data_IF_714790186748
#
_entry.id   IF_714790186748
#
_cell.length_a   1.000
_cell.length_b   1.000
_cell.length_c   1.000
_cell.angle_alpha   90.00
_cell.angle_beta   90.00
_cell.angle_gamma   90.00
#
_symmetry.space_group_name_H-M   'P 1'
#
loop_
_entity.id
_entity.type
_entity.pdbx_description
1 polymer ?
#
# COMPACT_ATOMS: atom_id res chain seq x y z
N UNK A 1 -8.45 -2.99 -0.94
CA UNK A 1 -7.71 -2.08 -1.54
C UNK A 1 -6.04 -2.32 -1.57
N UNK A 2 -5.37 -2.77 -2.52
CA UNK A 2 -3.89 -2.36 -2.70
C UNK A 2 -3.70 -1.57 -3.66
N UNK A 3 -2.57 -0.15 -3.63
CA UNK A 3 -1.68 0.15 -4.24
C UNK A 3 -0.55 -0.34 -4.33
N UNK A 4 0.12 -1.30 -5.22
CA UNK A 4 1.65 -1.74 -5.62
C UNK A 4 2.70 -0.05 -6.03
N UNK A 5 3.28 -0.49 -5.36
CA UNK A 5 4.68 0.53 -5.29
C UNK A 5 5.77 -0.55 -6.38
N UNK A 6 6.64 -0.36 -7.12
CA UNK A 6 8.05 -0.76 -7.78
C UNK A 6 7.24 -2.11 -8.87
N UNK A 7 8.51 -2.49 -9.21
CA UNK A 7 8.48 -3.81 -9.69
C UNK A 7 8.73 -4.72 -8.80
N UNK A 8 8.66 -5.82 -8.70
CA UNK A 8 8.96 -7.78 -8.06
C UNK A 8 10.58 -7.52 -8.44
N UNK A 9 11.01 -7.31 -7.33
CA UNK A 9 12.89 -7.54 -7.45
C UNK A 9 13.02 -8.86 -7.01
N UNK A 10 12.26 -9.50 -7.71
CA UNK A 10 12.43 -11.38 -8.23
C UNK A 10 13.70 -11.79 -8.66
N UNK A 11 14.94 -12.02 -8.18
CA UNK A 11 16.09 -12.59 -8.08
C UNK A 11 16.90 -12.85 -6.82
N UNK A 12 16.55 -14.38 -6.83
CA UNK A 12 17.63 -14.83 -5.62
C UNK A 12 18.78 -15.10 -6.00
N UNK A 13 19.71 -14.25 -5.47
CA UNK A 13 21.05 -13.81 -5.72
C UNK A 13 21.55 -12.49 -6.26
N UNK A 14 20.91 -11.51 -6.33
CA UNK A 14 21.35 -10.19 -6.17
C UNK A 14 22.07 -9.49 -5.41
N UNK A 15 23.07 -9.22 -5.56
CA UNK A 15 23.67 -8.92 -5.01
C UNK A 15 23.70 -7.69 -4.48
N UNK A 16 24.31 -7.28 -2.77
CA UNK A 16 23.80 -6.22 -2.07
C UNK A 16 24.13 -5.22 -3.05
N UNK A 17 23.31 -4.03 -3.09
CA UNK A 17 23.02 -2.40 -3.49
C UNK A 17 23.27 -2.96 -5.30
N UNK A 18 21.74 -3.93 -5.51
CA UNK A 18 21.69 -4.18 -7.06
C UNK A 18 20.82 -2.71 -7.27
N UNK A 19 20.41 -2.13 -8.36
CA UNK A 19 20.03 -1.18 -8.43
C UNK A 19 18.10 -1.11 -8.60
N UNK A 20 17.81 -2.65 -8.18
CA UNK A 20 16.54 -2.77 -7.82
C UNK A 20 16.22 -2.47 -6.32
N UNK A 21 17.08 -2.86 -5.83
CA UNK A 21 17.27 -3.39 -4.77
C UNK A 21 17.46 -1.47 -3.77
N UNK A 22 17.87 -0.73 -4.29
CA UNK A 22 18.32 0.56 -3.56
C UNK A 22 16.45 1.22 -4.09
N UNK A 23 16.42 1.17 -5.54
CA UNK A 23 14.88 1.58 -6.03
C UNK A 23 13.51 0.87 -4.78
N UNK A 24 13.82 0.07 -4.45
CA UNK A 24 13.06 -0.96 -3.42
C UNK A 24 12.70 -0.24 -2.21
N UNK A 25 14.15 -0.35 -1.41
CA UNK A 25 14.09 0.65 -0.36
C UNK A 25 13.71 2.00 -0.22
N UNK A 26 14.36 2.89 -1.42
CA UNK A 26 13.63 4.06 -1.41
C UNK A 26 12.17 4.49 -1.62
N UNK A 27 11.19 3.19 -2.16
CA UNK A 27 9.70 3.48 -2.35
C UNK A 27 9.52 3.30 -0.93
N UNK A 28 9.85 1.95 -0.60
CA UNK A 28 9.60 1.67 0.45
C UNK A 28 9.86 3.03 2.16
N UNK A 29 10.90 3.57 1.60
CA UNK A 29 10.87 4.96 2.84
C UNK A 29 9.98 5.81 2.42
N UNK A 30 9.93 6.13 1.19
CA UNK A 30 8.99 7.30 1.19
C UNK A 30 7.13 6.39 1.05
N UNK A 31 6.92 5.35 1.19
CA UNK A 31 5.68 4.95 1.43
C UNK A 31 5.57 4.43 2.98
N UNK A 32 6.50 4.41 3.99
CA UNK A 32 6.49 4.12 5.34
C UNK A 32 6.26 5.28 5.56
N UNK A 33 6.92 6.45 4.86
CA UNK A 33 6.67 8.14 5.38
C UNK A 33 5.40 8.44 5.08
N UNK A 34 4.71 8.10 4.27
CA UNK A 34 3.03 8.28 3.67
C UNK A 34 2.78 7.78 4.72
N UNK A 35 2.86 6.38 4.95
CA UNK A 35 1.78 5.46 5.86
C UNK A 35 2.18 6.15 7.43
N UNK A 36 3.21 6.99 8.05
CA UNK A 36 3.01 7.51 9.29
C UNK A 36 2.40 8.44 9.06
N UNK A 37 1.93 9.19 8.22
CA UNK A 37 1.37 10.63 7.78
C UNK A 37 0.11 10.45 7.57
N UNK A 38 -0.52 9.21 6.90
CA UNK A 38 -1.97 8.84 6.47
C UNK A 38 -2.92 8.29 7.66
N UNK A 39 -2.06 7.81 8.58
CA UNK A 39 -2.60 6.62 9.41
C UNK A 39 -3.60 7.06 10.12
N UNK A 40 -3.41 7.97 10.86
CA UNK A 40 -4.19 8.56 11.41
C UNK A 40 -5.37 9.41 11.05
N UNK A 41 -5.10 10.17 9.74
CA UNK A 41 -6.27 10.50 8.89
C UNK A 41 -6.75 9.84 8.42
N UNK A 42 -6.74 8.75 8.00
CA UNK A 42 -7.47 7.72 7.51
C UNK A 42 -8.37 6.81 8.39
N UNK A 43 -7.92 6.75 9.44
CA UNK A 43 -8.85 6.53 10.38
C UNK A 43 -9.85 7.46 11.09
N UNK A 44 -9.54 8.42 11.20
CA UNK A 44 -10.72 9.84 11.72
C UNK A 44 -11.55 9.64 10.70
N UNK A 45 -11.00 10.01 9.09
CA UNK A 45 -11.99 10.36 8.01
C UNK A 45 -12.71 9.08 7.82
N UNK A 46 -12.56 7.86 7.32
CA UNK A 46 -13.21 7.00 7.60
C UNK A 46 -13.95 6.34 8.41
N UNK A 47 -13.42 5.98 9.58
CA UNK A 47 -13.86 5.35 10.44
C UNK A 47 -14.79 6.81 11.36
N UNK A 48 -14.83 7.80 11.73
CA UNK A 48 -15.09 8.88 12.81
C UNK A 48 -16.35 9.89 12.00
N UNK A 49 -15.44 10.55 10.87
CA UNK A 49 -16.40 11.28 10.10
C UNK A 49 -17.77 10.67 9.38
N UNK A 50 -17.14 9.69 8.18
CA UNK A 50 -17.83 8.80 7.20
C UNK A 50 -18.59 7.27 7.93
N UNK A 51 -17.93 7.39 8.85
CA UNK A 51 -18.97 6.02 9.16
C UNK A 51 -18.81 4.57 8.93
N UNK A 52 -17.78 4.32 7.74
CA UNK A 52 -17.99 3.06 6.60
C UNK A 52 -17.79 2.05 7.37
N UNK A 53 -17.44 2.15 8.75
CA UNK A 53 -17.31 0.89 9.65
C UNK A 53 -16.43 0.97 10.63
N UNK A 54 -16.73 0.20 11.23
CA UNK A 54 -15.82 -0.48 12.88
C UNK A 54 -14.07 -0.32 12.20
N UNK A 55 -13.96 -1.50 11.69
CA UNK A 55 -12.67 -2.25 10.97
C UNK A 55 -12.28 -0.86 9.55
N UNK A 56 -11.38 -0.32 9.95
CA UNK A 56 -10.57 0.21 9.09
C UNK A 56 -8.99 0.60 9.61
N UNK A 57 -8.43 0.22 8.42
CA UNK A 57 -6.85 0.40 8.44
C UNK A 57 -6.58 0.89 7.24
N UNK A 58 -5.70 2.13 7.52
CA UNK A 58 -4.30 1.91 6.50
C UNK A 58 -3.27 1.51 6.73
N UNK A 59 -2.74 0.98 6.00
CA UNK A 59 -0.84 0.57 6.17
C UNK A 59 -0.09 0.34 5.54
N UNK A 60 1.06 0.64 5.26
CA UNK A 60 2.25 0.40 4.48
C UNK A 60 2.62 -1.38 4.43
N UNK A 61 2.48 -2.21 3.42
CA UNK A 61 3.27 -3.82 3.53
C UNK A 61 4.42 -3.72 2.65
N UNK A 62 5.55 -4.36 2.83
CA UNK A 62 7.07 -4.62 2.36
C UNK A 62 7.05 -6.17 2.30
N UNK A 63 6.64 -6.66 0.97
CA UNK A 63 6.91 -8.25 1.31
C UNK A 63 7.26 -9.20 -0.32
N UNK A 64 8.57 -9.78 -0.36
CA UNK A 64 9.03 -10.13 -1.22
C UNK A 64 9.68 -9.24 -2.69
N UNK A 65 9.99 -7.82 -2.03
CA UNK A 65 10.64 -6.87 -2.66
C UNK A 65 9.82 -6.03 -3.81
N UNK A 66 8.59 -6.33 -2.93
CA UNK A 66 7.55 -5.34 -3.55
C UNK A 66 6.98 -4.50 -2.21
N UNK A 67 6.82 -2.79 -2.75
CA UNK A 67 6.17 -2.45 -1.51
C UNK A 67 4.68 -1.92 -1.69
N UNK A 68 3.80 -2.08 -0.90
CA UNK A 68 2.11 -1.66 -1.07
C UNK A 68 1.66 -0.99 -0.09
N UNK A 69 0.97 0.14 -0.64
CA UNK A 69 -0.40 0.68 0.77
C UNK A 69 -1.56 0.00 0.54
N UNK A 70 -1.89 -0.34 1.98
CA UNK A 70 -3.30 -1.36 1.62
C UNK A 70 -4.33 -0.41 2.50
N UNK A 71 -5.76 -0.74 2.21
CA UNK A 71 -6.85 0.05 3.10
C UNK A 71 -7.60 -1.01 2.89
N UNK A 72 -7.99 -1.27 4.32
CA UNK A 72 -8.82 -2.15 4.76
C UNK A 72 -10.26 -1.45 4.75
N UNK A 73 -11.44 -1.99 4.86
CA UNK A 73 -12.59 -1.08 5.61
C UNK A 73 -13.67 -2.04 5.53
N UNK A 74 -14.44 -2.55 6.67
CA UNK A 74 -15.37 -3.98 6.92
C UNK A 74 -16.58 -3.01 7.07
N UNK A 75 -17.19 -2.63 6.23
CA UNK A 75 -18.36 -2.07 5.76
C UNK A 75 -20.03 -3.66 6.55
N UNK A 76 -21.11 -2.72 7.25
CA UNK A 76 -22.39 -3.89 7.20
C UNK A 76 -23.26 -3.01 6.48
N UNK A 77 -22.96 -1.69 6.31
CA UNK A 77 -24.43 -0.82 6.04
C UNK A 77 -23.79 -0.31 3.91
N UNK A 78 -22.68 0.10 3.86
CA UNK A 78 -22.42 0.11 2.56
C UNK A 78 -21.64 -1.10 1.83
N UNK A 79 -22.19 -1.44 0.30
CA UNK A 79 -21.69 -2.18 -0.26
C UNK A 79 -19.55 -1.78 -1.02
N UNK A 80 -19.31 -2.37 -1.49
CA UNK A 80 -17.97 -2.34 -1.62
C UNK A 80 -17.54 -1.30 -2.71
N UNK A 81 -18.31 -1.05 -3.82
CA UNK A 81 -18.42 0.03 -4.44
C UNK A 81 -18.33 1.32 -3.70
N UNK A 82 -18.97 1.47 -2.87
CA UNK A 82 -19.37 2.70 -2.16
C UNK A 82 -17.84 3.36 -1.06
N UNK A 83 -17.68 1.89 -0.73
CA UNK A 83 -16.62 2.08 0.42
C UNK A 83 -15.13 3.22 -0.68
N UNK A 84 -15.27 1.38 -1.61
CA UNK A 84 -14.08 1.58 -2.66
C UNK A 84 -14.05 3.30 -3.04
N UNK A 85 -15.59 3.95 -3.53
CA UNK A 85 -15.07 5.65 -4.02
C UNK A 85 -14.80 6.55 -2.73
N UNK A 86 -15.24 6.07 -1.38
CA UNK A 86 -14.84 7.23 -0.57
C UNK A 86 -13.17 6.86 0.20
N UNK A 87 -12.95 5.75 -0.05
CA UNK A 87 -11.18 5.30 -0.11
C UNK A 87 -10.77 6.16 -1.17
N UNK A 88 -10.99 6.21 -2.51
CA UNK A 88 -10.06 6.87 -3.65
C UNK A 88 -10.65 8.48 -3.30
N UNK A 89 -11.57 9.42 -2.83
CA UNK A 89 -11.61 10.36 -2.89
C UNK A 89 -10.92 11.21 -1.90
N UNK A 90 -10.47 10.16 -0.36
CA UNK A 90 -9.96 10.53 0.72
C UNK A 90 -8.70 10.66 0.14
N UNK A 91 -8.25 9.30 -0.77
CA UNK A 91 -6.50 9.52 -1.28
C UNK A 91 -6.28 10.75 -2.19
N UNK A 92 -7.34 11.23 -3.26
CA UNK A 92 -7.22 12.81 -3.65
C UNK A 92 -7.34 13.78 -2.77
N UNK A 93 -8.15 13.92 -1.61
CA UNK A 93 -8.45 14.92 -0.97
C UNK A 93 -7.24 15.14 0.03
N UNK A 94 -6.52 14.01 0.74
CA UNK A 94 -5.00 13.98 1.24
C UNK A 94 -3.85 14.14 0.57
N UNK A 95 -3.97 14.81 -1.10
CA UNK A 95 -3.19 15.44 -1.96
C UNK A 95 -3.47 16.23 -1.78
N UNK A 96 -4.05 17.03 -2.12
CA UNK A 96 -4.61 18.33 -1.63
C UNK A 96 -4.48 19.20 -0.57
N UNK A 97 -5.01 18.66 0.25
CA UNK A 97 -4.91 19.15 1.34
C UNK A 97 -3.70 19.22 2.29
N UNK A 98 -2.94 17.95 2.16
CA UNK A 98 -1.70 17.85 3.31
C UNK A 98 -0.36 17.64 2.16
N UNK A 99 -0.60 16.77 1.56
CA UNK A 99 0.82 16.51 0.06
C UNK A 99 1.03 17.50 -0.42
N UNK A 100 0.00 18.26 -0.68
CA UNK A 100 0.28 19.73 -1.79
C UNK A 100 1.16 20.95 -1.35
N UNK A 101 0.69 20.78 0.40
CA UNK A 101 1.40 22.09 1.34
C UNK A 101 2.06 21.43 2.16
N UNK A 102 3.30 20.37 2.37
CA UNK A 102 4.56 20.15 2.42
C UNK A 102 5.28 20.63 2.69
N UNK A 103 5.66 21.79 3.43
CA UNK A 103 6.97 22.25 3.95
C UNK A 103 8.17 21.53 3.99
N UNK A 104 9.71 22.17 4.01
CA UNK A 104 10.53 20.74 4.15
C UNK A 104 10.23 20.70 6.02
N UNK A 105 9.65 22.17 6.55
CA UNK A 105 9.75 21.93 8.46
C UNK A 105 9.21 20.64 8.83
N UNK A 106 7.74 20.81 7.82
CA UNK A 106 6.80 20.24 8.19
C UNK A 106 7.35 18.37 7.93
N UNK A 107 8.28 18.42 6.78
CA UNK A 107 8.73 16.81 6.44
C UNK A 107 9.82 16.53 7.19
N UNK A 108 10.72 17.86 7.99
CA UNK A 108 11.84 17.31 9.00
C UNK A 108 11.28 16.48 10.40
N UNK A 109 9.94 17.23 10.57
CA UNK A 109 8.97 16.51 11.99
C UNK A 109 8.37 15.22 11.54
N UNK A 110 7.99 15.34 10.42
CA UNK A 110 7.37 13.65 10.23
C UNK A 110 8.61 12.53 9.69
N UNK A 111 9.75 12.92 9.23
CA UNK A 111 11.22 12.07 8.85
C UNK A 111 11.40 11.58 10.33
N UNK A 112 11.54 12.92 11.47
CA UNK A 112 11.94 12.75 12.51
C UNK A 112 11.32 11.15 13.28
N UNK A 113 10.27 11.57 13.28
CA UNK A 113 9.03 11.11 13.88
C UNK A 113 9.14 9.60 13.79
N UNK A 114 8.86 9.41 11.92
CA UNK A 114 9.42 8.14 11.38
C UNK A 114 10.38 7.19 12.23
N UNK A 115 11.83 7.71 11.90
CA UNK A 115 13.23 7.66 12.06
C UNK A 115 13.26 7.11 13.45
N UNK A 116 12.46 7.32 14.58
CA UNK A 116 12.57 6.96 16.10
C UNK A 116 11.48 5.98 15.99
N UNK A 117 10.79 5.88 14.97
CA UNK A 117 10.10 4.18 15.12
C UNK A 117 11.33 3.30 14.37
N UNK A 118 11.67 3.77 12.86
CA UNK A 118 12.87 2.62 12.85
C UNK A 118 14.05 2.48 13.88
N UNK A 119 14.18 3.39 14.58
CA UNK A 119 15.39 2.97 15.37
C UNK A 119 14.99 2.34 16.72
N UNK A 120 13.62 2.44 17.02
CA UNK A 120 13.38 1.54 18.10
C UNK A 120 13.78 0.02 18.13
N UNK A 121 14.56 -0.56 19.19
CA UNK A 121 14.90 -1.55 19.36
C UNK A 121 13.90 -2.60 19.48
N UNK A 122 13.73 -3.57 18.94
CA UNK A 122 13.13 -5.41 19.62
C UNK A 122 13.34 -4.77 21.28
N UNK A 123 11.95 -5.23 21.82
CA UNK A 123 11.90 -4.78 23.43
C UNK A 123 12.29 -6.72 23.72
N UNK A 124 11.97 -7.40 23.33
CA UNK A 124 12.39 -8.47 23.83
C UNK A 124 13.05 -9.06 22.75
N UNK A 125 13.51 -10.85 23.66
CA UNK A 125 14.13 -11.66 22.52
C UNK A 125 13.36 -12.07 21.32
N UNK A 126 12.39 -12.26 22.04
CA UNK A 126 11.17 -13.04 21.13
C UNK A 126 10.99 -11.85 19.63
N UNK A 127 10.61 -10.74 19.87
CA UNK A 127 10.85 -9.56 18.73
C UNK A 127 12.24 -9.60 17.69
N UNK A 128 13.27 -9.53 18.38
CA UNK A 128 14.59 -9.85 17.50
C UNK A 128 14.65 -10.89 17.11
N UNK A 129 14.10 -11.91 17.65
CA UNK A 129 14.37 -12.97 16.87
C UNK A 129 13.36 -13.33 15.77
N UNK A 130 11.87 -13.13 15.86
CA UNK A 130 11.25 -12.83 14.78
C UNK A 130 11.53 -12.10 13.38
N UNK A 131 12.23 -10.83 13.82
CA UNK A 131 12.77 -9.81 13.09
C UNK A 131 13.59 -10.26 12.21
N UNK A 132 15.27 -11.04 12.57
CA UNK A 132 16.30 -12.01 11.99
C UNK A 132 15.48 -13.10 11.62
N UNK A 133 14.27 -13.55 12.07
CA UNK A 133 14.23 -14.68 11.26
C UNK A 133 13.45 -14.50 10.10
N UNK A 134 12.07 -13.42 10.16
CA UNK A 134 11.97 -12.84 8.34
C UNK A 134 12.79 -12.74 7.73
N UNK A 135 14.32 -11.99 7.92
CA UNK A 135 15.24 -11.93 6.76
C UNK A 135 15.46 -13.08 6.28
N UNK A 136 16.06 -14.38 6.94
CA UNK A 136 16.21 -15.56 6.60
C UNK A 136 14.79 -15.90 5.76
N UNK A 137 13.85 -16.17 6.15
CA UNK A 137 12.63 -16.62 5.70
C UNK A 137 12.68 -15.96 3.82
N UNK A 138 12.36 -14.49 3.75
CA UNK A 138 12.72 -13.86 2.54
C UNK A 138 13.81 -14.16 1.71
N UNK A 139 14.90 -14.55 2.04
CA UNK A 139 15.63 -15.10 1.71
C UNK A 139 16.89 -13.53 0.70
N UNK A 140 16.42 -12.54 1.62
CA UNK A 140 17.27 -11.03 1.56
C UNK A 140 17.99 -11.06 2.30
N UNK A 141 18.34 -11.58 3.07
CA UNK A 141 19.77 -11.51 4.41
C UNK A 141 19.97 -9.95 4.56
N UNK A 142 19.11 -8.82 4.85
CA UNK A 142 19.28 -7.86 5.16
C UNK A 142 18.93 -7.15 6.69
N UNK A 143 19.58 -7.71 7.28
CA UNK A 143 19.57 -7.42 8.73
C UNK A 143 20.18 -6.10 9.13
N UNK A 144 20.50 -5.22 8.33
CA UNK A 144 20.72 -3.88 8.80
C UNK A 144 19.45 -2.99 7.24
N UNK A 145 18.46 -3.76 7.51
CA UNK A 145 17.89 -3.10 6.19
C UNK A 145 16.74 -1.96 7.13
N UNK A 146 16.63 -1.61 8.15
CA UNK A 146 15.88 0.01 8.85
C UNK A 146 17.10 0.70 8.73
N UNK A 147 18.66 0.63 8.72
CA UNK A 147 19.36 1.79 8.72
C UNK A 147 19.37 2.11 6.88
N UNK A 148 18.94 0.61 6.21
CA UNK A 148 18.95 1.71 4.80
C UNK A 148 17.69 2.33 4.41
N UNK A 149 16.68 1.85 5.27
CA UNK A 149 15.88 2.76 5.33
C UNK A 149 15.80 4.60 5.84
N UNK A 150 16.61 4.44 6.81
CA UNK A 150 16.88 5.69 7.46
C UNK A 150 18.39 6.64 6.38
N UNK A 151 19.29 5.81 5.41
CA UNK A 151 19.51 6.60 4.54
C UNK A 151 18.77 7.10 3.39
N UNK A 152 17.48 6.21 2.99
CA UNK A 152 16.95 6.41 2.24
C UNK A 152 16.21 7.60 2.38
N UNK A 153 15.50 7.84 3.66
CA UNK A 153 14.59 8.41 4.34
C UNK A 153 15.28 10.25 4.49
N UNK A 154 16.39 10.18 4.58
CA UNK A 154 17.28 11.47 4.24
C UNK A 154 16.91 11.94 3.08
N UNK A 155 17.21 11.03 2.07
CA UNK A 155 16.91 11.88 1.02
C UNK A 155 15.67 12.14 0.11
N UNK A 156 14.62 12.08 0.56
CA UNK A 156 13.28 12.77 0.64
C UNK A 156 13.27 14.06 0.62
N UNK A 157 13.19 14.83 -0.90
CA UNK A 157 12.68 16.22 -0.56
C UNK A 157 10.77 16.52 -0.59
N UNK A 158 10.69 17.27 -0.41
CA UNK A 158 8.72 17.84 -0.62
C UNK A 158 8.38 17.44 -2.17
N UNK A 159 8.95 17.71 -3.00
CA UNK A 159 8.76 17.47 -4.28
C UNK A 159 9.16 15.77 -4.60
N UNK A 160 10.15 15.69 -4.20
CA UNK A 160 9.94 14.02 -4.51
C UNK A 160 8.89 13.43 -3.84
N UNK A 161 8.27 13.43 -2.47
CA UNK A 161 6.82 13.06 -1.87
C UNK A 161 5.85 13.36 -2.89
N UNK A 162 5.30 14.57 -2.89
CA UNK A 162 4.56 14.79 -3.92
C UNK A 162 4.59 14.02 -5.10
N UNK A 163 5.45 13.73 -5.79
CA UNK A 163 5.70 13.59 -7.30
C UNK A 163 5.36 11.82 -7.10
N UNK A 164 5.71 10.98 -5.65
CA UNK A 164 5.85 9.70 -5.40
C UNK A 164 4.54 10.04 -5.14
N UNK A 165 3.56 10.20 -4.11
CA UNK A 165 2.67 10.05 -3.55
C UNK A 165 1.74 10.06 -5.34
N UNK A 166 1.67 11.13 -5.86
CA UNK A 166 0.91 11.45 -7.47
C UNK A 166 0.83 10.24 -8.12
N UNK A 167 2.21 9.81 -8.27
CA UNK A 167 2.39 8.92 -8.92
C UNK A 167 2.07 7.51 -8.60
N UNK A 168 1.78 7.24 -7.46
CA UNK A 168 1.43 5.81 -6.73
C UNK A 168 0.07 5.53 -5.87
N UNK A 169 -0.39 6.60 -6.21
CA UNK A 169 -1.76 6.75 -5.14
C UNK A 169 -2.82 7.16 -6.01
N UNK A 170 -2.96 8.65 -6.47
CA UNK A 170 -3.94 9.15 -7.35
C UNK A 170 -3.81 8.91 -8.97
N UNK A 171 -2.76 9.01 -9.63
CA UNK A 171 -2.92 8.94 -11.04
C UNK A 171 -3.29 7.72 -11.59
N UNK A 172 -4.71 7.60 -11.79
CA UNK A 172 -5.13 5.96 -12.56
C UNK A 172 -4.08 5.72 -13.83
N UNK A 173 -3.33 6.76 -14.52
CA UNK A 173 -1.87 6.41 -16.02
C UNK A 173 -1.46 5.51 -15.03
N UNK A 174 -1.00 5.82 -14.41
CA UNK A 174 0.66 5.07 -13.52
C UNK A 174 -0.17 4.31 -11.82
N UNK A 175 -0.64 4.28 -11.26
CA UNK A 175 -0.76 3.32 -10.32
C UNK A 175 -1.23 2.11 -10.56
N UNK A 176 -0.74 1.14 -10.21
CA UNK A 176 -1.04 -0.50 -9.83
C UNK A 176 -2.22 -0.58 -8.92
N UNK A 177 -3.48 -0.84 -8.95
CA UNK A 177 -4.75 -0.63 -8.04
C UNK A 177 -4.97 -2.28 -8.10
N UNK A 178 -5.26 -2.81 -6.95
CA UNK A 178 -6.12 -4.39 -6.98
C UNK A 178 -6.84 -3.94 -5.86
N UNK A 179 -8.15 -4.26 -5.62
CA UNK A 179 -9.40 -4.20 -4.87
C UNK A 179 -10.08 -5.85 -5.09
N UNK A 180 -9.99 -5.97 -3.60
CA UNK A 180 -11.28 -6.96 -3.23
C UNK A 180 -11.96 -6.45 -2.58
N UNK A 181 -13.31 -6.79 -2.84
CA UNK A 181 -14.63 -6.91 -2.91
C UNK A 181 -15.21 -8.69 -2.32
N UNK A 182 -15.66 -8.22 -1.00
CA UNK A 182 -16.17 -9.73 -0.03
C UNK A 182 -17.36 -8.86 0.52
N UNK A 183 -18.41 -9.84 -0.13
CA UNK A 183 -19.83 -9.69 -0.11
C UNK A 183 -20.92 -10.53 0.60
N UNK A 184 -21.61 -9.90 2.18
CA UNK A 184 -22.44 -11.10 2.35
C UNK A 184 -23.63 -11.77 1.59
N UNK A 185 -24.04 -12.87 1.93
CA UNK A 185 -24.45 -13.77 1.34
C UNK A 185 -26.18 -13.39 0.56
N UNK A 186 -26.56 -12.21 2.09
CA UNK A 186 -28.30 -12.23 1.49
C UNK A 186 -28.14 -10.43 1.00
N UNK A 187 -27.14 -9.96 0.41
CA UNK A 187 -26.63 -9.17 -0.19
C UNK A 187 -26.73 -9.45 -1.98
N UNK A 188 -27.99 -8.69 -2.80
CA UNK A 188 -27.81 -9.26 -4.18
C UNK A 188 -26.59 -7.99 -5.01
N UNK A 189 -25.81 -8.45 -5.00
CA UNK A 189 -24.42 -7.99 -5.49
C UNK A 189 -24.62 -7.34 -7.60
N UNK A 190 -25.00 -6.34 -7.42
CA UNK A 190 -25.32 -5.80 -9.31
C UNK A 190 -23.87 -5.41 -9.82
N UNK A 191 -22.85 -6.60 -10.26
CA UNK A 191 -21.94 -6.25 -10.71
C UNK A 191 -21.32 -5.96 -12.37
N UNK A 192 -22.72 -5.49 -12.55
CA UNK A 192 -22.98 -4.54 -13.77
C UNK A 192 -21.57 -3.41 -13.39
N UNK A 193 -22.05 -2.51 -12.84
CA UNK A 193 -21.09 -1.44 -12.34
C UNK A 193 -19.70 -1.40 -11.81
N UNK A 194 -19.16 -2.94 -11.73
CA UNK A 194 -17.91 -3.03 -11.55
C UNK A 194 -17.22 -3.50 -12.42
N UNK A 195 -17.43 -3.76 -13.81
CA UNK A 195 -17.01 -4.49 -14.75
C UNK A 195 -15.74 -3.78 -15.63
N UNK A 196 -15.28 -2.80 -14.96
CA UNK A 196 -14.15 -2.22 -15.43
C UNK A 196 -12.93 -2.79 -14.95
N UNK A 197 -13.32 -3.82 -13.96
CA UNK A 197 -11.42 -4.16 -13.02
C UNK A 197 -11.52 -5.47 -13.04
N UNK A 198 -12.50 -6.72 -14.16
CA UNK A 198 -12.45 -7.72 -14.03
C UNK A 198 -10.85 -8.98 -14.42
N UNK A 199 -10.43 -9.40 -13.34
CA UNK A 199 -9.44 -11.02 -13.58
C UNK A 199 -10.48 -11.84 -14.09
N UNK A 200 -9.96 -12.67 -15.15
CA UNK A 200 -10.71 -14.27 -15.37
C UNK A 200 -10.09 -15.14 -14.83
N UNK A 201 -10.09 -15.27 -13.65
CA UNK A 201 -9.43 -16.24 -13.11
C UNK A 201 -9.16 -18.03 -14.21
N UNK A 202 -10.41 -18.38 -15.03
CA UNK A 202 -9.98 -19.68 -15.74
C UNK A 202 -9.47 -18.90 -16.83
N UNK A 203 -9.14 -17.87 -17.43
CA UNK A 203 -8.16 -17.71 -18.06
C UNK A 203 -7.10 -16.83 -18.13
N UNK A 204 -6.75 -16.51 -17.36
CA UNK A 204 -5.47 -15.76 -16.71
C UNK A 204 -4.20 -16.72 -16.53
N UNK A 205 -3.34 -16.53 -16.91
CA UNK A 205 -1.75 -17.21 -16.76
C UNK A 205 -1.54 -16.99 -15.37
N UNK A 206 -1.39 -17.84 -14.35
CA UNK A 206 -1.21 -17.72 -12.98
C UNK A 206 -0.09 -17.49 -12.96
N UNK A 207 1.25 -17.44 -13.76
CA UNK A 207 2.87 -16.79 -13.82
C UNK A 207 2.65 -15.38 -13.97
N UNK A 208 1.85 -14.62 -14.80
CA UNK A 208 1.97 -13.62 -15.00
C UNK A 208 0.28 -12.84 -15.38
N UNK A 209 0.00 -12.06 -14.16
CA UNK A 209 -1.60 -11.06 -13.93
C UNK A 209 -1.60 -10.38 -14.55
N UNK A 210 -1.47 -10.57 -16.10
CA UNK A 210 -2.04 -9.78 -17.29
C UNK A 210 -4.04 -9.34 -17.17
N UNK A 211 -3.60 -8.15 -17.25
CA UNK A 211 -4.78 -7.62 -17.18
C UNK A 211 -5.78 -7.65 -18.37
N UNK A 212 -6.68 -8.04 -18.79
CA UNK A 212 -7.32 -8.27 -19.76
C UNK A 212 -8.80 -6.89 -19.70
N UNK A 213 -8.72 -5.77 -20.46
CA UNK A 213 -10.03 -4.92 -20.29
C UNK A 213 -11.11 -5.62 -21.13
N UNK A 214 -10.91 -6.08 -21.71
CA UNK A 214 -12.20 -6.47 -22.95
C UNK A 214 -12.30 -7.41 -22.56
N UNK A 215 -12.23 -8.40 -21.22
CA UNK A 215 -13.02 -9.78 -21.07
C UNK A 215 -14.48 -9.49 -20.80
N UNK A 216 -15.55 -9.82 -21.68
CA UNK A 216 -16.85 -10.21 -21.32
C UNK A 216 -17.49 -11.02 -20.34
N UNK A 217 -17.05 -11.95 -19.74
CA UNK A 217 -17.15 -12.78 -19.11
C UNK A 217 -17.26 -12.75 -17.40
N UNK A 218 -17.74 -11.46 -17.08
CA UNK A 218 -17.53 -11.31 -15.59
C UNK A 218 -18.34 -11.38 -14.59
N UNK A 219 -18.92 -12.52 -14.76
CA UNK A 219 -20.25 -13.32 -13.73
C UNK A 219 -20.45 -14.55 -13.28
N UNK A 220 -18.76 -14.58 -13.30
CA UNK A 220 -18.60 -16.02 -12.03
C UNK A 220 -18.28 -15.37 -10.36
N UNK A 221 -19.82 -15.45 -9.60
CA UNK A 221 -19.48 -15.83 -8.26
C UNK A 221 -19.36 -17.00 -7.80
N UNK A 222 -17.75 -16.91 -7.11
CA UNK A 222 -17.31 -18.49 -6.48
C UNK A 222 -18.40 -18.22 -5.21
N UNK A 223 -19.61 -18.73 -5.31
CA UNK A 223 -19.96 -19.51 -3.96
C UNK A 223 -19.19 -20.65 -3.24
N UNK A 224 -19.05 -20.48 -2.17
CA UNK A 224 -18.18 -21.06 -1.28
C UNK A 224 -19.36 -22.06 -0.56
#
# INVERSE_FOLDING_TARGET
>A
MMLQVGPPCSAPGSSAGSPCEEQYVSATAHLGLIDHIIGDQCFYQLRTVEQLGYVVFCFQTANSGITSFQAVVQSQEYNASYVLGEIDKFLEDFEVSTIANFTDETLAASKELYARTLRKKSQTLRDESDRLWGEILSGREQFDYNSQLLGALDSITPESLRKFYRHHMTDPAQYKKLVVGVYGADSPVDLSQDSSYCIDWETTDHSVLEYNANNSNCSQSLTL
#
